data_IF_754694974754
#
_entry.id   IF_754694974754
#
_cell.length_a   1.000
_cell.length_b   1.000
_cell.length_c   1.000
_cell.angle_alpha   90.00
_cell.angle_beta   90.00
_cell.angle_gamma   90.00
#
_symmetry.space_group_name_H-M   'P 1'
#
loop_
_entity.id
_entity.type
_entity.pdbx_description
1 polymer ?
#
# COMPACT_ATOMS: atom_id res chain seq x y z
N UNK A 1 -14.03 -11.39 13.99
CA UNK A 1 -13.05 -10.62 13.84
C UNK A 1 -12.21 -10.88 12.74
N UNK A 2 -11.99 -9.67 11.97
CA UNK A 2 -10.87 -9.80 10.99
C UNK A 2 -10.04 -8.40 11.09
N UNK A 3 -9.00 -8.36 10.66
CA UNK A 3 -7.85 -7.92 10.42
C UNK A 3 -8.03 -6.76 9.10
N UNK A 4 -8.31 -5.43 9.86
CA UNK A 4 -8.60 -4.37 8.72
C UNK A 4 -7.01 -3.33 8.50
N UNK A 5 -6.66 -3.72 7.54
CA UNK A 5 -5.20 -2.63 7.01
C UNK A 5 -5.51 -1.69 6.36
N UNK A 6 -5.29 -0.15 6.96
CA UNK A 6 -5.36 0.78 5.76
C UNK A 6 -4.06 1.50 6.01
N UNK A 7 -3.50 1.60 4.33
CA UNK A 7 -1.99 1.74 3.63
C UNK A 7 -1.85 2.20 2.58
N UNK A 8 -0.97 2.33 2.00
CA UNK A 8 -0.10 2.75 0.28
C UNK A 8 -0.11 1.34 -0.02
N UNK A 9 -0.26 1.14 -1.44
CA UNK A 9 0.49 0.29 -1.96
C UNK A 9 0.92 0.97 -2.97
N UNK A 10 2.19 0.73 -3.33
CA UNK A 10 3.53 1.29 -4.13
C UNK A 10 3.74 0.03 -5.29
N UNK A 11 4.32 0.39 -6.35
CA UNK A 11 5.05 0.31 -7.24
C UNK A 11 5.57 0.56 -7.03
N UNK A 12 6.74 -0.77 -6.79
CA UNK A 12 8.51 -1.21 -6.62
C UNK A 12 9.12 -1.40 -7.75
N UNK A 13 9.97 -0.78 -8.22
CA UNK A 13 11.19 -0.68 -9.72
C UNK A 13 12.24 -0.87 -8.99
N UNK A 14 12.82 -2.35 -8.97
CA UNK A 14 14.16 -2.83 -8.53
C UNK A 14 14.93 -2.94 -9.67
N UNK A 15 16.12 -2.53 -9.25
CA UNK A 15 17.39 -2.77 -10.12
C UNK A 15 17.82 -4.19 -10.24
N UNK A 16 18.09 -4.62 -11.21
CA UNK A 16 18.48 -6.30 -11.32
C UNK A 16 19.88 -6.57 -10.44
N UNK A 17 19.88 -7.27 -9.97
CA UNK A 17 21.13 -8.29 -9.18
C UNK A 17 21.29 -7.08 -8.33
N UNK A 18 22.41 -6.41 -7.90
CA UNK A 18 23.21 -5.19 -6.96
C UNK A 18 23.66 -4.10 -8.00
N UNK A 19 22.82 -3.83 -9.34
CA UNK A 19 23.09 -2.49 -10.17
C UNK A 19 22.96 -1.62 -9.28
N UNK A 20 23.12 -0.02 -9.72
CA UNK A 20 22.44 1.15 -8.99
C UNK A 20 21.58 1.73 -10.21
N UNK A 21 20.83 2.46 -9.95
CA UNK A 21 19.85 2.88 -10.85
C UNK A 21 20.43 3.81 -12.23
N UNK A 22 21.57 4.08 -11.52
CA UNK A 22 22.50 5.01 -13.01
C UNK A 22 23.19 3.96 -13.67
N UNK A 23 22.94 2.66 -13.41
CA UNK A 23 24.20 1.42 -13.98
C UNK A 23 22.53 0.36 -15.17
N UNK A 24 21.72 1.04 -14.50
CA UNK A 24 20.56 -0.06 -14.94
C UNK A 24 19.93 0.13 -16.38
N UNK A 25 19.68 -0.40 -17.21
CA UNK A 25 18.62 -0.33 -18.69
C UNK A 25 17.34 -1.04 -18.51
N UNK A 26 17.01 -1.42 -17.45
CA UNK A 26 15.89 -1.73 -17.01
C UNK A 26 15.30 -1.89 -15.25
N UNK A 27 13.45 -2.66 -14.93
CA UNK A 27 13.91 -2.76 -13.31
C UNK A 27 12.84 -4.09 -13.44
N UNK A 28 12.79 -4.53 -12.51
CA UNK A 28 12.15 -5.26 -12.40
C UNK A 28 11.25 -4.97 -11.52
N UNK A 29 9.95 -5.43 -11.98
CA UNK A 29 8.39 -4.28 -11.55
C UNK A 29 8.04 -5.57 -9.98
N UNK A 30 7.57 -4.92 -9.08
CA UNK A 30 6.42 -5.34 -8.09
C UNK A 30 5.89 -4.77 -7.23
N UNK A 31 5.00 -5.14 -6.19
CA UNK A 31 4.43 -3.96 -5.40
C UNK A 31 4.43 -4.15 -3.75
N UNK A 32 4.29 -3.04 -2.90
CA UNK A 32 4.83 -3.72 -1.81
C UNK A 32 4.24 -2.00 -1.22
N UNK A 33 3.87 -2.43 0.76
CA UNK A 33 3.19 -1.37 1.20
C UNK A 33 3.32 -1.99 2.38
N UNK A 34 3.60 -1.05 3.63
CA UNK A 34 3.64 -1.46 4.73
C UNK A 34 2.47 -2.47 5.22
N UNK A 35 1.05 -2.15 4.97
CA UNK A 35 0.41 -2.54 5.89
C UNK A 35 -0.67 -3.26 4.87
N UNK A 36 0.05 -3.51 3.38
CA UNK A 36 -0.21 -4.53 2.23
C UNK A 36 0.79 -5.82 2.73
N UNK A 37 1.50 -5.30 2.92
CA UNK A 37 2.61 -6.66 3.02
C UNK A 37 1.83 -7.43 4.73
N UNK A 38 1.41 -6.65 5.87
CA UNK A 38 0.90 -7.37 6.88
C UNK A 38 -0.37 -8.29 6.08
N UNK A 39 -1.70 -7.50 5.39
CA UNK A 39 -2.30 -8.22 4.84
C UNK A 39 -2.28 -9.15 4.11
N UNK A 40 -1.17 -9.63 3.34
CA UNK A 40 -0.66 -10.68 2.55
C UNK A 40 -0.45 -11.79 3.72
N UNK A 41 0.45 -11.40 4.99
CA UNK A 41 1.35 -12.37 5.91
C UNK A 41 0.09 -13.01 6.36
N UNK A 42 -0.92 -11.90 7.05
CA UNK A 42 -1.83 -12.89 8.19
C UNK A 42 -2.59 -13.60 6.86
N UNK A 43 -3.22 -13.23 5.25
CA UNK A 43 -4.01 -14.15 4.72
C UNK A 43 -3.29 -15.41 4.48
N UNK A 44 -1.99 -15.52 4.28
CA UNK A 44 -1.23 -16.51 4.41
C UNK A 44 -0.87 -17.40 5.54
N UNK A 45 -1.34 -17.24 6.34
CA UNK A 45 -1.88 -17.80 7.69
C UNK A 45 -3.30 -18.05 7.84
N UNK A 46 -4.08 -18.02 6.80
CA UNK A 46 -5.69 -17.96 6.88
C UNK A 46 -6.17 -17.25 8.31
N UNK A 47 -6.13 -15.69 8.62
CA UNK A 47 -6.72 -15.24 9.37
C UNK A 47 -7.11 -14.11 8.09
N UNK A 48 -8.30 -13.67 8.86
CA UNK A 48 -9.67 -13.28 8.23
C UNK A 48 -8.68 -11.44 7.95
N UNK A 49 -8.31 -11.03 6.51
CA UNK A 49 -8.17 -9.69 6.50
C UNK A 49 -8.69 -8.80 5.19
N UNK A 50 -8.34 -7.68 5.96
CA UNK A 50 -9.15 -6.82 4.42
C UNK A 50 -7.59 -5.75 4.50
N UNK A 51 -7.43 -5.60 2.95
CA UNK A 51 -6.72 -4.14 2.88
C UNK A 51 -7.28 -2.86 2.14
N UNK A 52 -7.82 -1.87 2.76
CA UNK A 52 -8.06 -0.89 2.57
C UNK A 52 -7.26 0.38 2.05
N UNK A 53 -7.53 0.80 0.77
CA UNK A 53 -6.27 1.70 0.26
C UNK A 53 -7.11 2.30 -1.08
N UNK A 54 -6.40 3.53 -1.40
CA UNK A 54 -7.31 3.79 -2.66
C UNK A 54 -5.32 3.65 -3.93
N UNK A 55 -6.47 3.27 -5.14
CA UNK A 55 -5.49 3.15 -6.41
C UNK A 55 -6.02 3.60 -7.46
N UNK A 56 -5.34 4.05 -8.21
CA UNK A 56 -5.88 4.85 -9.78
C UNK A 56 -6.64 3.72 -10.55
N UNK A 57 -7.66 4.18 -11.03
CA UNK A 57 -8.49 3.60 -12.11
C UNK A 57 -7.81 3.41 -13.55
N UNK A 58 -6.57 2.78 -13.57
CA UNK A 58 -5.50 2.58 -14.64
C UNK A 58 -4.87 1.44 -14.74
N UNK A 59 -4.54 0.32 -15.63
CA UNK A 59 -3.57 -1.06 -15.86
C UNK A 59 -2.58 -1.33 -14.59
N UNK A 60 -2.05 0.31 -14.28
CA UNK A 60 -1.24 0.14 -12.96
C UNK A 60 -1.66 -0.44 -11.57
N UNK A 61 -3.15 0.23 -11.64
CA UNK A 61 -3.76 0.06 -10.41
C UNK A 61 -4.45 -0.92 -9.92
N UNK A 62 -4.73 -1.84 -11.41
CA UNK A 62 -5.90 -3.04 -11.53
C UNK A 62 -4.25 -4.05 -11.18
N UNK A 63 -3.28 -3.91 -11.76
CA UNK A 63 -1.93 -4.97 -11.29
C UNK A 63 -1.80 -4.74 -10.35
N UNK A 64 -1.96 -4.05 -9.42
CA UNK A 64 -1.51 -3.28 -7.64
C UNK A 64 -2.92 -4.17 -6.92
N UNK A 65 -3.69 -4.32 -7.53
CA UNK A 65 -5.18 -4.55 -6.56
C UNK A 65 -5.18 -6.60 -6.84
N UNK A 66 -4.66 -7.02 -7.99
CA UNK A 66 -4.36 -8.46 -8.56
C UNK A 66 -3.59 -9.23 -7.77
N UNK A 67 -2.27 -8.41 -7.47
CA UNK A 67 -1.09 -8.98 -6.52
C UNK A 67 -1.60 -9.23 -5.22
N UNK A 68 -2.19 -8.03 -4.75
CA UNK A 68 -2.88 -8.26 -3.24
C UNK A 68 -3.94 -9.62 -3.13
N UNK A 69 -4.77 -10.02 -3.86
CA UNK A 69 -5.76 -10.77 -4.33
C UNK A 69 -5.23 -12.19 -4.37
N UNK A 70 -4.59 -12.46 -5.67
CA UNK A 70 -3.33 -13.44 -5.22
C UNK A 70 -3.07 -14.27 -4.04
N UNK A 71 -3.07 -13.32 -3.48
CA UNK A 71 -2.59 -13.73 -2.14
C UNK A 71 -3.88 -14.21 -0.91
N UNK A 72 -5.09 -14.03 -1.47
CA UNK A 72 -6.04 -14.68 -0.67
C UNK A 72 -6.92 -12.97 0.27
N UNK A 73 -5.92 -11.91 0.12
CA UNK A 73 -6.57 -10.66 0.99
C UNK A 73 -7.74 -10.17 0.07
N UNK A 74 -8.79 -9.79 1.03
CA UNK A 74 -10.26 -9.44 0.61
C UNK A 74 -9.55 -7.61 0.51
N UNK A 75 -10.11 -7.18 -0.78
CA UNK A 75 -9.44 -6.05 -1.24
C UNK A 75 -11.12 -5.13 -1.47
N UNK A 76 -12.52 -5.81 -1.20
CA UNK A 76 -13.81 -5.16 -1.24
C UNK A 76 -13.53 -3.80 -1.23
N UNK A 77 -13.18 -3.69 -0.19
CA UNK A 77 -13.53 -1.96 0.38
C UNK A 77 -12.12 -1.24 0.01
N UNK A 78 -11.45 -1.82 -1.49
CA UNK A 78 -10.41 -1.08 -2.05
C UNK A 78 -11.16 0.49 -2.92
N UNK A 79 -10.38 1.73 -2.51
CA UNK A 79 -11.08 2.68 -2.97
C UNK A 79 -10.41 3.08 -4.73
N UNK A 80 -11.50 3.25 -6.04
CA UNK A 80 -10.66 3.18 -6.97
C UNK A 80 -10.92 5.08 -7.79
N UNK A 81 -9.52 5.19 -7.89
CA UNK A 81 -9.87 6.95 -8.46
C UNK A 81 -8.33 7.35 -8.33
N UNK A 82 -8.32 8.49 -8.95
CA UNK A 82 -7.08 9.61 -8.89
C UNK A 82 -6.10 9.02 -10.23
N UNK A 83 -4.83 9.77 -10.64
CA UNK A 83 -4.31 9.80 -11.58
C UNK A 83 -3.04 8.51 -11.51
N UNK A 84 -2.13 8.48 -10.32
CA UNK A 84 -1.22 7.35 -10.25
C UNK A 84 -1.03 6.96 -9.00
N UNK A 85 -0.42 5.89 -9.22
CA UNK A 85 -0.10 4.87 -7.72
C UNK A 85 1.18 5.38 -7.90
N UNK A 86 1.36 5.52 -6.12
CA UNK A 86 2.97 5.55 -5.71
C UNK A 86 3.86 4.93 -6.66
N UNK A 87 5.10 5.52 -6.46
CA UNK A 87 6.51 4.31 -6.62
C UNK A 87 7.55 4.85 -6.10
N UNK A 88 8.35 3.71 -5.68
CA UNK A 88 9.60 3.73 -5.42
C UNK A 88 10.64 2.84 -5.87
N UNK A 89 11.81 3.89 -6.18
CA UNK A 89 12.98 2.90 -6.48
C UNK A 89 13.73 1.70 -5.95
N UNK A 90 14.30 1.10 -5.82
CA UNK A 90 15.02 0.22 -4.72
C UNK A 90 16.55 -0.38 -5.82
N UNK A 91 17.05 0.06 -4.67
CA UNK A 91 18.50 -0.26 -5.25
C UNK A 91 19.04 -1.40 -4.22
N UNK A 92 19.22 -2.75 -4.19
CA UNK A 92 19.74 -3.54 -3.10
C UNK A 92 21.35 -3.10 -2.66
N UNK A 93 21.82 -3.21 -1.60
CA UNK A 93 22.61 -3.29 -0.57
C UNK A 93 23.57 -4.52 -1.26
N UNK A 94 24.85 -4.10 -1.44
CA UNK A 94 25.84 -5.07 -1.38
C UNK A 94 26.84 -5.11 -0.70
N UNK A 95 27.78 -5.86 0.32
CA UNK A 95 28.78 -5.89 0.85
C UNK A 95 28.40 -4.38 1.61
N UNK A 96 29.54 -3.85 1.65
CA UNK A 96 29.24 -2.31 2.50
C UNK A 96 28.72 -1.27 1.87
N UNK A 97 27.64 -1.53 0.93
CA UNK A 97 26.80 -0.15 0.41
C UNK A 97 25.45 -0.95 0.73
N UNK A 98 24.95 -0.11 1.42
CA UNK A 98 23.82 0.01 2.12
C UNK A 98 22.43 -0.01 0.73
N UNK A 99 21.42 -0.44 1.06
CA UNK A 99 19.95 -0.33 0.19
C UNK A 99 19.91 0.71 -0.17
N UNK A 100 19.60 1.24 -0.95
CA UNK A 100 18.93 2.62 -1.54
C UNK A 100 17.41 2.98 -1.65
N UNK A 101 16.55 3.80 -1.57
CA UNK A 101 15.38 3.34 -1.69
C UNK A 101 14.96 5.37 -2.21
N UNK A 102 14.58 5.67 -2.76
CA UNK A 102 13.93 6.54 -3.82
C UNK A 102 12.75 6.54 -3.88
N UNK A 103 11.82 7.51 -3.27
CA UNK A 103 9.87 7.48 -3.37
C UNK A 103 9.86 9.00 -4.27
N UNK A 104 8.73 8.50 -5.12
CA UNK A 104 8.29 8.67 -6.12
C UNK A 104 6.34 8.88 -5.67
N UNK A 105 6.07 9.34 -4.56
CA UNK A 105 4.97 9.01 -4.30
C UNK A 105 3.56 10.15 -3.91
N UNK A 106 4.30 11.29 -3.98
CA UNK A 106 3.80 12.80 -3.96
C UNK A 106 2.42 12.55 -4.59
N UNK A 107 1.38 13.45 -4.64
CA UNK A 107 -0.23 13.30 -5.03
C UNK A 107 -0.30 11.89 -5.86
N UNK A 108 0.26 11.03 -4.86
CA UNK A 108 -0.63 9.13 -5.15
C UNK A 108 -1.98 9.45 -4.84
N UNK A 109 -2.62 8.74 -5.62
CA UNK A 109 -4.04 8.29 -5.49
C UNK A 109 -4.28 8.32 -3.71
N UNK A 110 -3.67 7.78 -2.99
CA UNK A 110 -3.62 7.14 -1.65
C UNK A 110 -3.42 8.43 -1.11
N UNK A 111 -2.04 9.06 -1.36
CA UNK A 111 -2.02 10.55 -0.75
C UNK A 111 -3.01 11.76 -0.72
N UNK A 112 -3.70 11.49 -1.43
CA UNK A 112 -5.05 12.31 -1.88
C UNK A 112 -6.16 11.95 -1.57
N UNK A 113 -6.41 10.75 -0.78
CA UNK A 113 -7.48 9.95 -0.05
C UNK A 113 -8.35 11.06 0.95
N UNK A 114 -9.66 10.98 0.59
CA UNK A 114 -10.51 11.88 1.44
C UNK A 114 -10.91 10.63 2.62
N UNK A 115 -11.43 11.31 3.65
CA UNK A 115 -12.36 11.19 4.74
C UNK A 115 -13.75 9.78 4.12
N UNK A 116 -13.93 10.80 3.46
CA UNK A 116 -15.58 10.55 2.80
C UNK A 116 -15.30 9.89 1.55
N UNK A 117 -14.21 9.10 1.58
CA UNK A 117 -14.17 8.11 0.86
C UNK A 117 -14.19 6.31 1.17
N UNK A 118 -14.36 6.89 2.74
CA UNK A 118 -13.99 5.94 3.35
C UNK A 118 -14.91 5.39 4.15
N UNK A 119 -16.37 4.15 4.10
CA UNK A 119 -17.56 4.15 5.05
C UNK A 119 -17.45 3.10 6.15
N UNK A 120 -16.14 3.96 6.81
CA UNK A 120 -15.60 2.76 8.26
C UNK A 120 -16.72 2.00 8.74
N UNK A 121 -18.03 2.33 8.99
CA UNK A 121 -19.43 2.32 9.56
C UNK A 121 -19.79 0.57 8.58
N UNK A 122 -19.50 0.36 7.13
CA UNK A 122 -19.24 -0.81 6.58
C UNK A 122 -17.97 -1.71 6.52
N UNK A 123 -16.73 -0.74 7.15
CA UNK A 123 -15.68 -1.82 6.98
C UNK A 123 -15.31 -2.20 8.16
N UNK A 124 -15.83 -1.81 9.19
CA UNK A 124 -15.17 -2.23 10.91
C UNK A 124 -16.26 -2.53 11.01
N UNK A 125 -16.18 -3.82 12.09
CA UNK A 125 -17.25 -4.41 12.71
C UNK A 125 -16.59 -4.43 14.72
N UNK A 126 -16.99 -4.40 15.53
CA UNK A 126 -16.85 -4.74 16.61
C UNK A 126 -16.09 -5.64 16.95
N UNK A 127 -15.20 -5.36 17.82
CA UNK A 127 -14.27 -6.42 17.42
C UNK A 127 -13.32 -7.37 16.88
N UNK A 128 -13.11 -6.16 15.56
CA UNK A 128 -12.20 -6.16 14.42
C UNK A 128 -10.86 -5.22 14.98
N UNK A 129 -9.64 -5.60 13.91
CA UNK A 129 -8.65 -5.15 14.70
C UNK A 129 -8.10 -4.38 13.20
N UNK A 130 -7.91 -2.45 13.66
CA UNK A 130 -7.51 -1.86 13.31
C UNK A 130 -6.49 -1.74 13.08
N UNK A 131 -5.45 -1.44 11.90
CA UNK A 131 -3.84 -1.70 11.50
C UNK A 131 -3.66 -0.72 10.13
N UNK A 132 -2.39 0.18 11.02
CA UNK A 132 -1.73 1.23 10.10
C UNK A 132 -0.58 1.42 10.88
N UNK A 133 0.44 1.93 10.39
CA UNK A 133 1.62 1.70 10.46
C UNK A 133 1.87 3.66 10.83
N UNK A 134 3.18 3.98 11.48
CA UNK A 134 3.37 5.32 11.94
C UNK A 134 3.48 5.86 10.28
N UNK A 135 3.46 5.71 9.40
CA UNK A 135 4.16 6.27 7.87
C UNK A 135 2.57 6.14 7.41
N UNK A 136 1.79 5.63 7.45
CA UNK A 136 0.59 6.33 6.63
C UNK A 136 0.21 7.69 7.40
N UNK A 137 -0.36 7.43 8.60
CA UNK A 137 -0.80 9.27 8.26
C UNK A 137 0.50 10.45 8.29
N UNK A 138 1.54 9.90 8.33
CA UNK A 138 2.68 10.86 7.73
C UNK A 138 2.45 10.99 6.19
N UNK A 139 1.75 10.42 5.41
CA UNK A 139 1.79 10.74 3.88
C UNK A 139 1.49 11.85 3.69
N UNK A 140 -0.03 12.48 4.31
CA UNK A 140 -0.79 13.60 3.95
C UNK A 140 -1.12 13.91 5.12
N UNK A 141 -1.89 15.17 5.06
CA UNK A 141 -2.85 15.45 6.17
C UNK A 141 -4.40 14.92 5.21
N UNK A 142 -4.33 14.67 4.93
CA UNK A 142 -6.13 14.08 4.23
C UNK A 142 -6.01 12.88 4.74
N UNK A 143 -4.65 11.86 4.64
CA UNK A 143 -4.69 10.57 5.38
C UNK A 143 -4.86 10.24 6.36
N UNK A 144 -3.81 11.57 7.08
CA UNK A 144 -3.68 11.68 8.50
C UNK A 144 -5.71 11.84 8.96
N UNK A 145 -6.44 12.27 8.97
CA UNK A 145 -7.95 12.64 8.93
C UNK A 145 -8.84 11.32 8.70
N UNK A 146 -7.98 10.74 7.16
CA UNK A 146 -8.95 9.29 7.35
C UNK A 146 -8.56 8.17 8.80
N UNK A 147 -7.43 8.22 8.56
CA UNK A 147 -6.91 7.02 10.21
C UNK A 147 -7.67 8.04 11.12
N UNK A 148 -7.87 9.36 11.82
CA UNK A 148 -8.68 9.55 12.52
C UNK A 148 -9.94 9.53 12.72
N UNK A 149 -10.56 9.26 11.62
CA UNK A 149 -12.05 8.99 11.34
C UNK A 149 -12.60 7.81 11.47
N UNK A 150 -11.25 6.94 11.54
CA UNK A 150 -11.33 5.25 11.37
C UNK A 150 -11.11 4.88 12.39
N UNK A 151 -10.43 5.76 13.74
CA UNK A 151 -10.43 5.64 15.04
C UNK A 151 -12.00 5.81 16.11
N UNK A 152 -12.81 6.25 15.15
CA UNK A 152 -13.86 6.46 16.19
C UNK A 152 -14.66 5.08 16.10
N UNK A 153 -14.52 4.91 15.23
CA UNK A 153 -15.40 3.29 15.16
C UNK A 153 -15.12 2.10 15.83
#
# INVERSE_FOLDING_TARGET
MKVVTFGEIMLRLKTPENLRIMQSDGFEASYGGAEANVAVSLAMYEDKCAFVSKVPNNPVGMSALSEVRHYGVNTDYLVRGGDRLGIYFFEKGSDIRNTNVVYDRAFSAFSLSQPSEYHWENILEPGDVFYFSGVTPAVSKYVEDTVRSALKY
#
